data_IF_345903506090
#
_entry.id   IF_345903506090
#
_cell.length_a   1.000
_cell.length_b   1.000
_cell.length_c   1.000
_cell.angle_alpha   90.00
_cell.angle_beta   90.00
_cell.angle_gamma   90.00
#
_symmetry.space_group_name_H-M   'P 1'
#
loop_
_entity.id
_entity.type
_entity.pdbx_description
1 polymer ?
#
# COMPACT_ATOMS: atom_id res chain seq x y z
N UNK A 1 -0.78 78.52 47.01
CA UNK A 1 0.47 78.10 47.49
C UNK A 1 0.16 76.30 47.08
N UNK A 2 -0.26 75.90 45.89
CA UNK A 2 -0.49 74.37 45.80
C UNK A 2 1.11 73.86 46.16
N UNK A 3 0.61 72.45 47.35
CA UNK A 3 1.85 71.97 47.75
C UNK A 3 1.95 70.80 46.45
N UNK A 4 3.90 70.78 46.74
CA UNK A 4 4.38 69.66 46.04
C UNK A 4 3.79 68.25 46.20
N UNK A 5 2.86 68.31 46.78
CA UNK A 5 2.59 66.49 47.10
C UNK A 5 1.71 66.44 47.07
N UNK A 6 0.67 67.23 46.16
CA UNK A 6 -0.29 66.70 45.21
C UNK A 6 -0.13 66.75 43.71
N UNK A 7 1.04 67.48 43.70
CA UNK A 7 1.54 67.29 42.21
C UNK A 7 1.87 65.74 41.67
N UNK A 8 2.89 65.57 42.70
CA UNK A 8 3.79 64.23 43.22
C UNK A 8 2.65 63.22 42.81
N UNK A 9 1.17 63.01 43.42
CA UNK A 9 0.25 61.81 43.45
C UNK A 9 -0.25 62.12 42.44
N UNK A 10 -0.62 62.78 41.69
CA UNK A 10 -1.31 63.13 40.44
C UNK A 10 -0.73 62.76 38.81
N UNK A 11 0.85 62.62 38.76
CA UNK A 11 1.94 62.73 38.15
C UNK A 11 1.89 60.78 38.18
N UNK A 12 2.30 60.49 39.62
CA UNK A 12 2.01 59.03 39.92
C UNK A 12 1.28 58.36 39.61
N UNK A 13 -0.09 58.58 39.48
CA UNK A 13 -1.19 57.96 39.06
C UNK A 13 -1.75 57.73 37.24
N UNK A 14 -1.34 58.72 37.05
CA UNK A 14 -1.32 59.15 35.39
C UNK A 14 -0.38 58.06 34.46
N UNK A 15 1.20 57.57 35.66
CA UNK A 15 2.22 57.19 34.80
C UNK A 15 1.60 55.60 35.13
N UNK A 16 0.87 55.19 36.35
CA UNK A 16 0.36 53.88 36.52
C UNK A 16 -0.90 53.34 35.88
N UNK A 17 -1.49 54.48 35.42
CA UNK A 17 -2.79 53.96 34.75
C UNK A 17 -2.34 53.97 33.07
N UNK A 18 -1.25 54.98 32.88
CA UNK A 18 -1.10 54.64 31.72
C UNK A 18 0.05 53.22 31.66
N UNK A 19 0.66 52.71 32.13
CA UNK A 19 1.49 51.53 32.54
C UNK A 19 0.73 50.43 32.40
N UNK A 20 -0.25 50.72 33.36
CA UNK A 20 -1.62 49.24 33.49
C UNK A 20 -2.10 48.84 32.21
N UNK A 21 -2.71 50.36 31.28
CA UNK A 21 -3.19 50.22 30.28
C UNK A 21 -2.28 49.71 29.21
N UNK A 22 -1.12 50.17 29.18
CA UNK A 22 -0.53 49.71 27.61
C UNK A 22 -0.11 48.16 27.85
N UNK A 23 0.42 47.43 29.19
CA UNK A 23 0.81 46.39 29.42
C UNK A 23 -0.51 45.42 29.10
N UNK A 24 -1.78 45.68 29.29
CA UNK A 24 -2.92 45.04 29.28
C UNK A 24 -3.11 45.06 27.41
N UNK A 25 -2.99 46.02 26.85
CA UNK A 25 -3.33 46.11 25.49
C UNK A 25 -1.97 45.41 24.69
N UNK A 26 -0.96 45.41 25.38
CA UNK A 26 0.32 44.82 25.02
C UNK A 26 -0.03 43.10 25.05
N UNK A 27 -0.42 43.28 26.17
CA UNK A 27 -0.37 41.41 26.48
C UNK A 27 -2.16 40.87 25.89
N UNK A 28 -2.95 41.65 25.69
CA UNK A 28 -3.98 41.08 24.49
C UNK A 28 -3.53 41.14 22.93
N UNK A 29 -2.55 41.72 22.67
CA UNK A 29 -2.22 41.62 21.46
C UNK A 29 -1.53 40.49 21.12
N UNK A 30 -0.34 40.27 22.18
CA UNK A 30 0.10 38.92 22.20
C UNK A 30 -0.34 37.66 22.34
N UNK A 31 -1.12 37.77 23.33
CA UNK A 31 -2.34 36.10 23.49
C UNK A 31 -3.33 36.33 22.69
N UNK A 32 -3.48 37.46 21.71
CA UNK A 32 -4.70 37.34 20.63
C UNK A 32 -3.80 36.69 19.40
N UNK A 33 -2.04 37.18 19.04
CA UNK A 33 -1.55 36.67 18.26
C UNK A 33 -1.02 35.06 18.19
N UNK A 34 -0.29 35.02 19.42
CA UNK A 34 -0.14 33.84 19.92
C UNK A 34 -1.49 32.70 19.67
N UNK A 35 -2.59 33.15 20.41
CA UNK A 35 -3.85 32.14 20.13
C UNK A 35 -4.29 32.20 18.69
N UNK A 36 -3.91 33.33 18.15
CA UNK A 36 -3.78 32.84 16.42
C UNK A 36 -3.14 32.26 15.44
N UNK A 37 -1.68 32.75 16.02
CA UNK A 37 -0.97 31.32 15.54
C UNK A 37 -1.45 30.28 16.03
N UNK A 38 -0.84 29.96 17.10
CA UNK A 38 -1.44 28.60 18.17
C UNK A 38 -2.30 27.85 17.43
N UNK A 39 -3.84 28.50 17.27
CA UNK A 39 -4.97 27.95 16.00
C UNK A 39 -4.92 27.34 15.07
N UNK A 40 -4.23 28.40 14.56
CA UNK A 40 -3.71 27.94 12.89
C UNK A 40 -2.65 26.75 12.92
N UNK A 41 -2.02 26.86 13.64
CA UNK A 41 -1.05 25.75 13.74
C UNK A 41 -1.43 24.86 14.24
N UNK A 42 -1.96 24.24 15.33
CA UNK A 42 -3.13 23.40 15.31
C UNK A 42 -4.10 23.26 14.77
N UNK A 43 -4.56 24.23 14.42
CA UNK A 43 -6.03 23.43 13.08
C UNK A 43 -5.38 23.19 11.99
N UNK A 44 -3.83 23.69 11.28
CA UNK A 44 -3.65 22.97 10.08
C UNK A 44 -3.02 21.17 10.58
N UNK A 45 -2.52 21.42 11.73
CA UNK A 45 -2.35 19.70 12.04
C UNK A 45 -3.75 19.00 12.61
N UNK A 46 -4.50 19.66 12.91
CA UNK A 46 -5.49 18.53 13.17
C UNK A 46 -6.79 18.58 12.05
N UNK A 47 -6.33 19.31 10.74
CA UNK A 47 -6.96 19.46 9.50
C UNK A 47 -6.18 18.38 8.96
N UNK A 48 -4.93 18.33 8.82
CA UNK A 48 -4.05 17.06 8.48
C UNK A 48 -4.63 15.69 9.71
N UNK A 49 -4.65 15.29 10.46
CA UNK A 49 -4.93 14.42 11.36
C UNK A 49 -6.39 13.81 10.96
N UNK A 50 -7.37 14.63 10.31
CA UNK A 50 -8.83 14.69 10.37
C UNK A 50 -8.64 14.27 8.94
N UNK A 51 -7.98 14.74 8.21
CA UNK A 51 -8.21 14.06 6.95
C UNK A 51 -7.62 12.63 6.68
N UNK A 52 -6.66 12.02 7.48
CA UNK A 52 -6.01 10.93 7.62
C UNK A 52 -7.01 9.91 8.20
N UNK A 53 -8.25 10.09 9.20
CA UNK A 53 -9.33 9.41 9.51
C UNK A 53 -10.70 8.82 8.65
N UNK A 54 -10.42 9.17 7.03
CA UNK A 54 -10.88 8.45 6.23
C UNK A 54 -10.35 7.76 5.30
N UNK A 55 -10.59 6.30 5.16
CA UNK A 55 -9.78 5.25 4.68
C UNK A 55 -9.09 5.52 3.05
N UNK A 56 -8.02 5.74 3.19
CA UNK A 56 -7.59 6.97 2.12
C UNK A 56 -7.13 6.39 0.78
N UNK A 57 -7.45 6.90 -0.12
CA UNK A 57 -7.29 6.47 -1.52
C UNK A 57 -6.23 6.29 -2.18
N UNK A 58 -5.14 6.46 -1.27
CA UNK A 58 -3.63 6.66 -1.98
C UNK A 58 -3.21 5.48 -1.61
N UNK A 59 -2.58 5.17 -3.13
CA UNK A 59 -1.83 3.89 -3.44
C UNK A 59 -0.26 4.56 -3.88
N UNK A 60 0.36 3.79 -3.85
CA UNK A 60 2.09 3.30 -3.97
C UNK A 60 2.31 2.03 -5.14
N UNK A 61 2.38 2.62 -6.37
CA UNK A 61 3.17 1.85 -7.55
C UNK A 61 4.91 2.32 -7.22
N UNK A 62 4.69 0.90 -7.22
CA UNK A 62 6.32 0.49 -6.90
C UNK A 62 7.20 -0.13 -8.07
N UNK A 63 7.74 0.25 -8.98
CA UNK A 63 8.77 -0.57 -10.35
C UNK A 63 9.97 -1.05 -9.44
N UNK A 64 10.28 -2.38 -9.18
CA UNK A 64 11.03 -2.80 -8.50
C UNK A 64 12.17 -3.08 -9.40
N UNK A 65 13.50 -3.03 -9.36
CA UNK A 65 14.85 -3.13 -10.01
C UNK A 65 15.99 -2.69 -9.34
N UNK A 66 17.55 -3.21 -10.39
CA UNK A 66 18.49 -2.84 -9.74
C UNK A 66 18.78 -1.29 -10.71
N UNK A 67 19.39 -0.32 -9.54
CA UNK A 67 19.15 1.34 -10.03
C UNK A 67 20.52 1.28 -10.90
N UNK A 68 20.86 1.48 -11.89
CA UNK A 68 22.11 1.88 -12.96
C UNK A 68 21.83 0.71 -13.81
N UNK A 69 21.30 -0.26 -14.02
CA UNK A 69 20.85 -2.00 -14.61
C UNK A 69 19.06 -1.74 -15.30
N UNK A 70 18.94 -0.54 -15.89
CA UNK A 70 17.59 -0.25 -16.27
C UNK A 70 17.04 -1.23 -17.56
N UNK A 71 18.68 -1.81 -18.17
CA UNK A 71 18.02 -2.52 -19.54
C UNK A 71 17.84 -3.62 -19.09
N UNK A 72 18.18 -4.10 -18.04
CA UNK A 72 17.90 -5.96 -17.46
C UNK A 72 16.53 -6.36 -17.19
N UNK A 73 16.42 -7.77 -17.56
CA UNK A 73 14.61 -8.08 -17.09
C UNK A 73 14.58 -8.10 -15.51
N UNK A 74 15.50 -7.72 -14.90
CA UNK A 74 15.71 -7.66 -13.60
C UNK A 74 14.50 -6.40 -13.55
N UNK A 75 14.91 -5.54 -14.00
CA UNK A 75 14.55 -3.75 -13.94
C UNK A 75 13.07 -3.80 -14.82
N UNK A 76 12.57 -4.23 -15.10
CA UNK A 76 11.11 -4.38 -15.90
C UNK A 76 10.33 -3.57 -14.76
N UNK A 77 10.25 -3.55 -14.02
CA UNK A 77 9.36 -3.01 -12.99
C UNK A 77 9.52 -1.51 -13.17
N UNK A 78 10.77 -1.25 -13.03
CA UNK A 78 11.10 -0.04 -12.64
C UNK A 78 10.40 0.41 -14.15
N UNK A 79 11.29 0.07 -15.29
CA UNK A 79 10.57 0.25 -17.05
C UNK A 79 9.11 0.95 -16.91
N UNK A 80 8.23 -0.20 -16.11
CA UNK A 80 6.57 -0.18 -16.60
C UNK A 80 6.37 0.96 -15.44
N UNK A 81 7.21 1.61 -14.75
CA UNK A 81 6.81 2.98 -14.12
C UNK A 81 7.11 3.91 -14.70
N UNK A 82 8.22 3.71 -15.81
CA UNK A 82 8.62 5.00 -16.23
C UNK A 82 7.44 5.53 -17.94
N UNK A 83 7.14 3.69 -18.21
CA UNK A 83 5.91 4.19 -19.37
C UNK A 83 4.71 4.40 -18.60
N UNK A 84 4.32 4.39 -17.28
CA UNK A 84 3.43 4.71 -16.35
C UNK A 84 3.53 6.36 -16.24
N UNK A 85 4.52 6.43 -15.84
CA UNK A 85 4.77 8.01 -15.84
C UNK A 85 4.98 8.59 -16.63
N UNK A 86 5.57 8.68 -18.01
CA UNK A 86 4.99 9.33 -19.05
C UNK A 86 3.39 9.20 -19.55
N UNK A 87 2.45 8.03 -19.82
CA UNK A 87 1.54 8.46 -19.96
C UNK A 87 0.72 8.98 -19.16
N UNK A 88 0.86 9.25 -17.48
CA UNK A 88 0.30 10.23 -17.09
C UNK A 88 0.87 11.51 -16.87
N UNK A 89 1.92 11.97 -17.29
CA UNK A 89 2.56 12.90 -17.59
C UNK A 89 3.26 13.88 -16.06
N UNK A 90 3.23 12.50 -15.30
CA UNK A 90 4.09 12.79 -13.99
C UNK A 90 5.49 12.67 -14.29
N UNK A 91 5.73 13.59 -13.50
CA UNK A 91 7.17 14.57 -13.52
C UNK A 91 7.79 13.61 -12.23
N UNK A 92 9.34 13.52 -12.24
CA UNK A 92 10.59 12.53 -11.58
C UNK A 92 10.89 13.84 -10.06
N UNK A 93 10.94 13.59 -9.09
CA UNK A 93 11.86 14.29 -8.04
C UNK A 93 12.56 13.15 -7.55
N UNK A 94 13.92 13.51 -7.72
CA UNK A 94 15.37 12.64 -6.81
C UNK A 94 15.45 13.11 -5.95
N UNK A 95 15.07 11.81 -4.99
CA UNK A 95 15.35 11.82 -3.83
C UNK A 95 16.64 10.19 -3.10
N UNK A 96 16.00 9.92 -2.49
CA UNK A 96 16.21 8.28 -1.83
C UNK A 96 15.61 7.58 -3.24
N UNK A 97 14.98 8.25 -4.12
CA UNK A 97 14.53 7.19 -5.28
C UNK A 97 13.84 8.06 -6.19
N UNK A 98 13.44 7.94 -6.99
CA UNK A 98 12.64 8.77 -7.92
C UNK A 98 11.28 8.66 -7.43
N UNK A 99 10.76 9.21 -7.14
CA UNK A 99 9.06 9.80 -6.78
C UNK A 99 8.46 10.81 -7.48
N UNK A 100 7.43 10.66 -7.85
CA UNK A 100 6.08 11.10 -8.92
C UNK A 100 4.83 10.99 -8.06
N UNK A 101 4.04 12.22 -8.03
CA UNK A 101 2.85 11.87 -7.68
C UNK A 101 1.67 12.14 -8.39
N UNK A 102 0.68 12.04 -8.58
CA UNK A 102 -0.76 12.54 -9.40
C UNK A 102 -2.13 12.13 -8.51
N UNK A 103 -2.94 13.60 -8.76
CA UNK A 103 -4.15 12.72 -8.41
C UNK A 103 -5.21 12.82 -9.68
N UNK A 104 -6.06 11.44 -9.56
CA UNK A 104 -6.72 10.61 -10.59
C UNK A 104 -7.89 10.96 -9.87
N UNK A 105 -8.91 11.77 -10.35
CA UNK A 105 -10.57 12.06 -9.71
C UNK A 105 -10.20 12.22 -7.94
N UNK A 106 -10.81 11.04 -7.41
CA UNK A 106 -10.02 10.97 -5.55
C UNK A 106 -9.29 10.18 -5.36
N UNK A 107 -8.35 9.67 -6.60
CA UNK A 107 -7.22 8.73 -6.05
C UNK A 107 -6.52 9.48 -6.03
N UNK A 108 -5.35 9.13 -5.22
CA UNK A 108 -3.72 10.08 -5.27
C UNK A 108 -2.94 8.51 -5.51
N UNK A 109 -2.44 9.00 -6.25
CA UNK A 109 -1.15 8.07 -7.23
C UNK A 109 -0.12 8.47 -6.58
N UNK A 110 1.15 7.64 -6.35
CA UNK A 110 2.48 7.94 -6.12
C UNK A 110 3.33 6.73 -6.52
N UNK A 111 4.04 6.91 -7.65
CA UNK A 111 4.87 6.33 -8.28
C UNK A 111 6.19 6.17 -7.58
N UNK A 112 7.05 5.04 -7.77
CA UNK A 112 8.05 4.61 -6.88
C UNK A 112 9.24 3.87 -7.53
N UNK A 113 10.23 4.43 -7.85
CA UNK A 113 11.60 3.59 -8.64
C UNK A 113 12.73 4.16 -7.27
N UNK A 114 12.64 2.91 -6.44
CA UNK A 114 13.85 2.27 -5.47
C UNK A 114 15.62 3.29 -6.21
N UNK A 115 16.37 3.67 -5.70
CA UNK A 115 17.66 4.33 -6.44
C UNK A 115 18.34 3.14 -5.13
N UNK A 116 18.36 1.61 -5.59
CA UNK A 116 18.95 0.76 -4.68
C UNK A 116 18.93 -0.71 -5.62
N UNK A 117 19.78 -1.54 -5.05
CA UNK A 117 19.75 -3.03 -5.35
C UNK A 117 18.39 -3.31 -4.49
N UNK A 118 18.47 -4.87 -5.45
CA UNK A 118 16.96 -5.34 -5.92
C UNK A 118 16.61 -6.23 -4.44
N UNK A 119 17.65 -6.65 -3.76
CA UNK A 119 17.66 -7.07 -2.68
C UNK A 119 17.48 -6.42 -1.47
N UNK A 120 17.79 -5.01 -1.61
CA UNK A 120 17.57 -3.93 -0.63
C UNK A 120 16.50 -2.87 -0.99
N UNK A 121 15.36 -3.19 -1.71
CA UNK A 121 14.47 -2.06 -2.20
C UNK A 121 13.40 -2.38 -1.59
N UNK A 122 13.11 -3.44 -0.75
CA UNK A 122 12.67 -2.84 0.36
C UNK A 122 12.21 -1.95 1.28
N UNK A 123 13.53 -1.15 1.66
CA UNK A 123 14.34 -0.60 2.89
C UNK A 123 13.16 0.72 2.58
N UNK A 124 13.75 0.48 1.55
CA UNK A 124 13.15 2.24 0.80
C UNK A 124 11.56 2.30 0.52
N UNK A 125 11.42 1.15 -0.32
CA UNK A 125 9.52 1.09 -0.48
C UNK A 125 8.86 1.49 1.51
N UNK A 126 9.24 0.73 2.23
CA UNK A 126 8.85 0.41 4.05
C UNK A 126 9.07 2.07 4.26
N UNK A 127 10.51 2.92 3.61
CA UNK A 127 9.97 4.32 4.50
C UNK A 127 9.48 5.16 3.38
N UNK A 128 9.39 5.16 2.31
CA UNK A 128 8.07 5.47 1.70
C UNK A 128 6.66 5.57 2.12
N UNK A 129 6.56 4.07 2.06
CA UNK A 129 5.03 3.80 2.28
C UNK A 129 4.58 4.23 4.09
N UNK A 130 5.58 4.32 4.65
CA UNK A 130 5.11 4.67 6.46
C UNK A 130 5.04 6.33 5.79
N UNK A 131 6.21 7.52 4.95
CA UNK A 131 5.96 8.74 5.04
C UNK A 131 4.90 8.98 4.28
N UNK A 132 4.09 8.32 3.93
CA UNK A 132 2.97 8.49 2.98
C UNK A 132 1.92 8.07 3.67
N UNK A 133 1.84 7.36 5.38
CA UNK A 133 0.93 6.23 6.03
C UNK A 133 0.15 5.47 4.79
N UNK A 134 -0.03 4.87 3.74
CA UNK A 134 -0.13 4.12 2.40
C UNK A 134 0.25 2.51 3.67
N UNK A 135 -0.65 1.96 3.19
CA UNK A 135 -0.92 0.29 4.38
C UNK A 135 -0.65 -0.64 2.81
N UNK A 136 -0.19 -1.92 3.77
CA UNK A 136 0.90 -2.65 2.58
C UNK A 136 -0.45 -2.82 1.76
N UNK A 137 -1.36 -3.26 1.93
CA UNK A 137 -2.70 -3.66 0.90
C UNK A 137 -3.17 -2.35 -0.05
N UNK A 138 -2.53 -1.13 -0.18
CA UNK A 138 -2.35 -0.55 -0.87
C UNK A 138 -1.05 -0.19 -2.05
N UNK A 139 -0.50 -0.94 -1.77
CA UNK A 139 1.00 -1.19 -2.38
C UNK A 139 0.91 -1.70 -3.58
N UNK A 140 1.36 -1.62 -4.68
CA UNK A 140 1.50 -2.58 -6.17
C UNK A 140 2.68 -2.41 -6.44
N UNK A 141 3.24 -4.03 -6.32
CA UNK A 141 4.45 -3.94 -6.77
C UNK A 141 5.05 -4.75 -8.62
N UNK A 142 5.40 -3.92 -9.41
CA UNK A 142 5.45 -4.54 -10.28
C UNK A 142 7.03 -4.95 -10.56
N UNK A 143 7.01 -6.23 -10.84
CA UNK A 143 8.56 -7.14 -10.80
C UNK A 143 8.14 -7.92 -12.04
N UNK A 144 9.87 -8.49 -11.82
CA UNK A 144 9.67 -9.58 -13.43
C UNK A 144 9.55 -10.97 -12.73
N UNK A 145 8.90 -11.80 -13.98
CA UNK A 145 8.14 -13.30 -13.37
C UNK A 145 9.10 -14.22 -14.41
N UNK A 146 9.65 -15.21 -13.56
CA UNK A 146 10.45 -16.62 -14.50
C UNK A 146 9.27 -17.34 -14.84
N UNK A 147 8.48 -17.74 -13.90
CA UNK A 147 7.28 -18.54 -14.19
C UNK A 147 6.50 -18.48 -15.55
N UNK A 148 6.62 -17.37 -16.16
CA UNK A 148 5.68 -16.43 -16.91
C UNK A 148 6.71 -16.12 -18.51
N UNK A 149 6.14 -16.62 -19.77
CA UNK A 149 6.72 -15.98 -20.62
C UNK A 149 6.45 -14.68 -21.22
N UNK A 150 7.90 -14.12 -22.04
CA UNK A 150 7.82 -12.69 -22.11
C UNK A 150 6.35 -12.62 -23.09
N UNK A 151 5.50 -11.60 -22.69
CA UNK A 151 3.95 -10.92 -23.34
C UNK A 151 3.32 -11.36 -22.52
N UNK A 152 3.51 -12.39 -21.27
CA UNK A 152 2.82 -12.51 -20.39
C UNK A 152 2.71 -11.88 -19.44
N UNK A 153 1.46 -11.26 -18.79
CA UNK A 153 1.55 -10.70 -17.20
C UNK A 153 0.35 -11.35 -16.37
N UNK A 154 0.19 -10.88 -15.23
CA UNK A 154 -0.71 -10.70 -14.35
C UNK A 154 -0.49 -10.37 -13.36
N UNK A 155 -2.42 -9.87 -12.39
CA UNK A 155 -2.10 -9.54 -11.45
C UNK A 155 -2.57 -10.19 -10.21
N UNK A 156 -1.64 -10.44 -9.27
CA UNK A 156 -1.93 -11.33 -8.04
C UNK A 156 -1.79 -10.35 -6.92
N UNK A 157 -2.99 -10.71 -5.87
CA UNK A 157 -3.11 -10.15 -4.45
C UNK A 157 -2.27 -11.16 -3.70
N UNK A 158 -1.46 -10.98 -2.73
CA UNK A 158 -0.65 -11.77 -1.92
C UNK A 158 0.07 -13.03 -2.41
N UNK A 159 0.62 -14.00 -1.53
CA UNK A 159 1.08 -15.11 -1.40
C UNK A 159 2.44 -14.81 -1.20
N UNK A 160 3.60 -15.77 -1.72
CA UNK A 160 5.02 -15.88 -1.40
C UNK A 160 5.56 -14.96 -2.65
N UNK A 161 7.23 -14.78 -2.43
CA UNK A 161 8.43 -13.97 -2.90
C UNK A 161 8.45 -14.65 -3.91
N UNK A 162 8.24 -15.91 -4.25
CA UNK A 162 8.58 -16.63 -5.19
C UNK A 162 10.04 -16.99 -6.03
N UNK A 163 10.90 -16.77 -4.71
CA UNK A 163 12.41 -16.99 -4.57
C UNK A 163 12.64 -15.13 -5.60
N UNK A 164 11.83 -14.30 -5.68
CA UNK A 164 12.06 -12.94 -6.39
C UNK A 164 12.89 -11.77 -5.21
N UNK A 165 13.77 -11.64 -4.94
CA UNK A 165 14.65 -10.87 -3.91
C UNK A 165 14.14 -9.48 -4.01
N UNK A 166 13.43 -8.38 -4.69
CA UNK A 166 12.69 -7.50 -4.20
C UNK A 166 11.32 -7.34 -3.47
N UNK A 167 11.08 -8.87 -3.92
CA UNK A 167 9.68 -9.17 -3.26
C UNK A 167 9.59 -9.39 -1.70
N UNK A 168 11.09 -10.71 -1.65
CA UNK A 168 10.50 -10.79 -0.31
C UNK A 168 12.06 -9.74 0.47
N UNK A 169 12.80 -8.48 0.28
CA UNK A 169 12.65 -7.51 0.57
C UNK A 169 11.78 -6.60 1.04
N UNK A 170 10.50 -6.32 -0.09
CA UNK A 170 9.54 -5.78 0.48
C UNK A 170 8.54 -6.32 1.63
N UNK A 171 8.27 -7.88 1.64
CA UNK A 171 7.43 -8.50 2.54
C UNK A 171 8.61 -8.35 3.70
N UNK A 172 9.68 -8.58 4.18
CA UNK A 172 10.38 -8.86 4.91
C UNK A 172 10.22 -7.11 5.95
N UNK A 173 10.73 -6.44 5.37
CA UNK A 173 10.95 -4.64 5.96
C UNK A 173 9.35 -4.30 5.98
N UNK A 174 8.04 -4.59 5.39
CA UNK A 174 6.88 -4.14 5.78
C UNK A 174 6.19 -4.62 6.42
N UNK A 175 6.32 -6.16 6.95
CA UNK A 175 5.93 -7.23 7.74
C UNK A 175 4.76 -7.73 7.42
N UNK A 176 4.55 -7.47 6.09
CA UNK A 176 2.84 -7.83 5.74
C UNK A 176 3.00 -8.80 4.29
N UNK A 177 2.29 -9.32 3.48
CA UNK A 177 2.58 -10.01 2.73
C UNK A 177 1.43 -9.99 1.40
N UNK A 178 0.14 -8.70 2.24
CA UNK A 178 -0.73 -8.15 0.84
C UNK A 178 -0.59 -7.45 0.09
N UNK A 179 0.67 -7.21 -0.63
CA UNK A 179 0.97 -6.10 -1.69
C UNK A 179 0.61 -6.57 -3.09
N UNK A 180 -0.44 -6.06 -3.55
CA UNK A 180 -0.86 -6.38 -5.13
C UNK A 180 0.33 -5.92 -6.08
N UNK A 181 0.65 -7.45 -6.32
CA UNK A 181 1.92 -7.64 -7.72
C UNK A 181 1.33 -7.75 -8.95
N UNK A 182 1.88 -7.03 -10.07
CA UNK A 182 2.03 -6.81 -11.36
C UNK A 182 3.26 -7.90 -11.63
N UNK A 183 2.58 -9.25 -12.29
CA UNK A 183 4.06 -10.03 -12.63
C UNK A 183 4.00 -10.09 -14.02
N UNK A 184 5.24 -10.07 -14.67
CA UNK A 184 5.84 -9.00 -16.02
C UNK A 184 6.36 -10.16 -16.37
N UNK A 185 6.12 -10.87 -17.23
CA UNK A 185 6.71 -12.59 -17.74
C UNK A 185 8.09 -12.51 -18.44
N UNK A 186 8.84 -13.11 -18.24
CA UNK A 186 10.41 -13.03 -17.95
C UNK A 186 10.99 -14.34 -18.95
N UNK A 187 10.38 -15.44 -18.71
CA UNK A 187 10.65 -16.71 -19.47
C UNK A 187 11.61 -17.36 -17.72
N UNK A 188 11.78 -18.34 -17.85
CA UNK A 188 12.38 -19.21 -17.00
C UNK A 188 13.48 -20.04 -18.05
N UNK A 189 14.67 -19.76 -17.67
CA UNK A 189 15.78 -20.86 -18.56
C UNK A 189 15.87 -21.70 -17.79
N UNK A 190 16.33 -23.00 -19.30
CA UNK A 190 16.56 -24.34 -19.30
C UNK A 190 17.02 -24.80 -17.43
N UNK A 191 18.09 -24.40 -17.18
CA UNK A 191 18.79 -24.17 -16.06
C UNK A 191 18.38 -23.23 -14.57
N UNK A 192 18.59 -23.71 -13.00
CA UNK A 192 18.76 -23.11 -11.78
C UNK A 192 19.94 -22.39 -12.16
N UNK A 193 20.82 -23.08 -12.34
CA UNK A 193 22.42 -22.46 -12.38
C UNK A 193 22.07 -21.04 -13.11
N UNK A 194 21.65 -20.58 -14.14
CA UNK A 194 20.87 -19.98 -15.37
C UNK A 194 20.48 -18.80 -14.93
N UNK A 195 19.21 -18.98 -13.72
CA UNK A 195 18.54 -17.68 -13.03
C UNK A 195 18.88 -16.44 -13.51
N UNK A 196 20.34 -16.23 -13.06
CA UNK A 196 20.83 -15.29 -11.96
C UNK A 196 21.34 -14.05 -13.24
N UNK A 197 22.58 -14.94 -14.35
CA UNK A 197 22.48 -13.99 -15.29
C UNK A 197 20.99 -14.03 -16.60
N UNK A 198 20.37 -15.05 -16.24
CA UNK A 198 19.41 -14.47 -17.15
C UNK A 198 18.61 -13.42 -17.09
N UNK A 199 18.25 -13.00 -15.02
CA UNK A 199 17.75 -11.74 -15.38
C UNK A 199 18.48 -10.41 -15.21
N UNK A 200 19.79 -10.80 -14.93
CA UNK A 200 20.69 -9.69 -15.30
C UNK A 200 21.44 -9.38 -16.81
N UNK A 201 20.43 -10.10 -17.57
CA UNK A 201 20.92 -10.06 -19.12
C UNK A 201 19.42 -9.02 -19.73
N UNK A 202 19.70 -8.71 -20.61
CA UNK A 202 18.74 -7.83 -21.31
C UNK A 202 18.10 -8.82 -22.53
N UNK A 203 16.88 -8.19 -22.37
CA UNK A 203 15.66 -8.77 -23.41
C UNK A 203 16.35 -8.81 -24.84
N UNK A 204 15.89 -9.79 -26.10
CA UNK A 204 16.06 -9.81 -26.70
C UNK A 204 15.73 -8.67 -27.92
N UNK A 205 15.39 -8.36 -28.99
CA UNK A 205 14.90 -7.36 -29.85
C UNK A 205 12.88 -7.68 -29.65
N UNK A 206 13.03 -9.05 -30.27
CA UNK A 206 11.47 -9.56 -30.43
C UNK A 206 10.76 -9.69 -28.80
N UNK A 207 11.84 -10.71 -27.67
CA UNK A 207 11.38 -10.12 -26.14
C UNK A 207 10.89 -8.58 -25.94
N UNK A 208 11.62 -7.99 -26.25
CA UNK A 208 11.58 -6.50 -26.21
C UNK A 208 9.90 -6.12 -26.39
N UNK A 209 9.40 -6.11 -28.15
CA UNK A 209 8.16 -5.72 -28.23
C UNK A 209 7.53 -6.37 -27.32
N UNK A 210 7.11 -7.80 -27.30
CA UNK A 210 6.19 -8.59 -26.70
C UNK A 210 6.03 -8.19 -25.02
N UNK A 211 7.17 -7.97 -24.30
CA UNK A 211 7.27 -7.25 -22.92
C UNK A 211 6.84 -5.86 -23.25
N UNK A 212 7.01 -5.57 -24.12
CA UNK A 212 6.16 -3.90 -23.99
C UNK A 212 5.07 -3.69 -24.06
N UNK A 213 4.46 -4.73 -25.03
CA UNK A 213 3.09 -5.14 -24.87
C UNK A 213 2.31 -5.32 -23.41
N UNK A 214 2.88 -6.25 -22.99
CA UNK A 214 2.41 -6.87 -21.64
C UNK A 214 2.47 -5.59 -20.40
N UNK A 215 3.37 -5.51 -20.47
CA UNK A 215 3.91 -3.69 -19.47
C UNK A 215 2.35 -2.88 -20.45
N UNK A 216 2.27 -2.63 -21.35
CA UNK A 216 0.94 -1.88 -21.40
C UNK A 216 -0.42 -2.17 -21.34
N UNK A 217 -0.42 -3.20 -21.27
CA UNK A 217 -1.71 -4.46 -20.82
C UNK A 217 -1.88 -4.24 -19.35
N UNK A 218 -0.79 -4.82 -18.92
CA UNK A 218 -0.49 -4.94 -17.54
C UNK A 218 -0.68 -3.22 -16.44
N UNK A 219 0.00 -2.34 -16.81
CA UNK A 219 -0.03 -1.25 -16.11
C UNK A 219 -1.98 -0.73 -16.36
N UNK A 220 -2.47 -0.95 -17.61
CA UNK A 220 -4.09 -1.14 -17.91
C UNK A 220 -4.77 -1.61 -16.48
N UNK A 221 -4.92 -2.49 -16.59
CA UNK A 221 -5.75 -3.79 -15.82
C UNK A 221 -5.40 -3.20 -14.58
N UNK A 222 -4.06 -3.00 -13.87
CA UNK A 222 -3.81 -2.37 -12.24
C UNK A 222 -4.40 -1.02 -12.40
N UNK A 223 -4.67 -0.43 -13.16
CA UNK A 223 -5.03 0.70 -13.16
C UNK A 223 -6.56 1.07 -13.16
N UNK A 224 -7.18 0.03 -13.95
CA UNK A 224 -8.52 -0.54 -13.29
C UNK A 224 -9.11 -1.10 -12.07
N UNK A 225 -8.22 -1.86 -11.71
CA UNK A 225 -8.03 -2.42 -10.66
C UNK A 225 -8.01 -1.11 -9.39
N UNK A 226 -7.67 -0.18 -9.42
CA UNK A 226 -7.40 0.59 -8.67
C UNK A 226 -8.77 1.26 -8.72
N UNK A 227 -8.91 1.89 -9.16
CA UNK A 227 -10.73 2.34 -9.76
C UNK A 227 -11.47 1.84 -9.15
N UNK A 228 -11.46 0.79 -9.46
CA UNK A 228 -13.10 -0.53 -9.44
C UNK A 228 -12.65 -0.60 -7.45
N UNK A 229 -11.81 -0.70 -6.78
CA UNK A 229 -11.49 -0.77 -5.47
C UNK A 229 -11.93 0.67 -5.00
N UNK A 230 -11.22 1.51 -5.19
CA UNK A 230 -11.51 3.41 -5.42
C UNK A 230 -12.89 3.26 -4.83
N UNK A 231 -13.43 2.91 -5.99
CA UNK A 231 -14.91 3.57 -6.14
C UNK A 231 -16.04 2.50 -5.18
N UNK A 232 -15.73 1.19 -5.10
CA UNK A 232 -16.41 0.08 -3.61
C UNK A 232 -16.16 0.82 -2.25
N UNK A 233 -15.07 1.85 -2.34
CA UNK A 233 -14.66 2.40 -0.82
C UNK A 233 -16.09 4.01 -0.64
N UNK A 234 -16.38 3.87 -1.54
CA UNK A 234 -17.05 5.82 -1.63
C UNK A 234 -18.63 5.23 -1.40
N UNK A 235 -19.09 4.21 -1.85
CA UNK A 235 -20.25 3.62 -2.04
C UNK A 235 -20.42 3.09 -1.07
N UNK A 236 -19.56 2.73 0.22
CA UNK A 236 -19.46 1.89 1.57
C UNK A 236 -19.87 3.43 2.71
N UNK A 237 -19.11 4.59 2.49
CA UNK A 237 -19.47 5.78 2.86
C UNK A 237 -20.57 6.43 2.84
N UNK A 238 -21.47 6.37 1.41
CA UNK A 238 -22.66 6.84 1.54
C UNK A 238 -24.10 5.90 1.85
N UNK A 239 -23.60 4.97 1.97
CA UNK A 239 -24.66 4.02 2.53
C UNK A 239 -24.63 3.80 4.17
N UNK A 240 -23.56 4.88 4.44
CA UNK A 240 -23.34 5.02 5.94
C UNK A 240 -24.66 5.95 6.97
N UNK A 241 -25.29 5.62 7.00
CA UNK A 241 -26.40 6.45 7.64
C UNK A 241 -26.53 6.67 9.10
N UNK A 242 -26.50 8.20 9.83
CA UNK A 242 -25.89 7.82 11.29
C UNK A 242 -26.96 7.51 12.22
N UNK A 243 -26.43 5.98 12.29
CA UNK A 243 -26.75 5.37 13.54
C UNK A 243 -27.17 6.32 14.87
N UNK A 244 -28.20 6.67 15.44
CA UNK A 244 -27.71 7.47 16.74
C UNK A 244 -27.04 6.87 18.24
N UNK A 245 -25.99 7.39 18.74
CA UNK A 245 -26.06 6.82 20.08
C UNK A 245 -26.52 5.96 20.88
N UNK A 246 -26.08 5.00 21.64
CA UNK A 246 -26.49 4.24 22.95
C UNK A 246 -26.38 5.24 23.81
N UNK A 247 -27.58 5.61 24.66
CA UNK A 247 -27.83 6.39 25.87
C UNK A 247 -27.25 5.43 27.04
N UNK A 248 -26.14 6.09 27.96
CA UNK A 248 -25.37 5.11 29.04
C UNK A 248 -26.36 5.62 30.28
N UNK A 249 -27.34 4.75 30.62
CA UNK A 249 -28.27 4.32 31.36
C UNK A 249 -28.36 2.82 31.77
N UNK A 250 -28.23 2.00 32.60
CA UNK A 250 -28.39 1.21 33.75
C UNK A 250 -27.40 0.67 33.99
N UNK A 251 -27.13 0.89 35.56
CA UNK A 251 -26.35 -0.01 36.70
C UNK A 251 -26.58 -0.34 37.95
N UNK A 252 -26.29 -1.76 38.55
CA UNK A 252 -27.33 -2.32 39.41
C UNK A 252 -27.68 -3.53 39.12
N UNK A 253 -28.41 -4.22 40.00
CA UNK A 253 -27.68 -5.34 40.93
C UNK A 253 -28.48 -6.61 40.89
N UNK A 254 -28.05 -7.68 41.50
CA UNK A 254 -27.02 -8.13 42.27
C UNK A 254 -26.57 -10.01 42.44
N UNK A 255 -25.42 -10.45 43.08
CA UNK A 255 -26.08 -11.48 43.68
C UNK A 255 -24.97 -12.60 43.11
N UNK A 256 -23.71 -13.20 44.30
CA UNK A 256 -23.62 -14.08 44.04
C UNK A 256 -24.08 -15.43 44.83
N UNK A 257 -23.82 -16.23 44.34
CA UNK A 257 -23.05 -17.89 45.46
C UNK A 257 -22.54 -18.81 44.56
N UNK A 258 -21.15 -19.44 44.81
CA UNK A 258 -20.85 -20.91 44.98
C UNK A 258 -21.13 -22.05 44.41
N UNK A 259 -20.63 -22.59 43.94
CA UNK A 259 -19.95 -23.87 44.48
C UNK A 259 -19.16 -24.78 43.29
N UNK A 260 -18.31 -25.22 43.95
CA UNK A 260 -17.05 -26.02 43.76
C UNK A 260 -17.04 -27.26 44.71
N UNK A 261 -16.89 -28.42 45.02
CA UNK A 261 -15.28 -29.04 43.95
C UNK A 261 -15.21 -30.33 43.95
N UNK A 262 -14.37 -31.01 42.50
CA UNK A 262 -13.34 -31.73 43.26
C UNK A 262 -12.44 -32.09 41.99
N UNK A 263 -11.06 -32.06 42.33
CA UNK A 263 -9.86 -32.20 41.59
C UNK A 263 -9.83 -33.89 41.61
N UNK A 264 -9.24 -34.52 40.72
CA UNK A 264 -8.52 -35.69 40.95
C UNK A 264 -6.88 -35.98 40.01
N UNK A 265 -6.19 -35.92 40.52
CA UNK A 265 -5.08 -36.71 39.96
C UNK A 265 -4.75 -36.73 38.57
N UNK A 266 -3.23 -36.26 38.39
CA UNK A 266 -2.04 -36.17 36.88
C UNK A 266 -1.53 -37.30 36.57
N UNK A 267 -1.26 -37.74 35.37
CA UNK A 267 -0.27 -38.66 35.07
C UNK A 267 0.13 -37.68 33.16
N UNK A 268 1.71 -37.86 33.45
CA UNK A 268 2.68 -37.52 32.07
C UNK A 268 3.12 -38.11 31.37
N UNK A 269 3.10 -38.57 30.04
CA UNK A 269 3.66 -39.52 29.38
C UNK A 269 4.02 -38.96 28.05
N UNK A 270 4.66 -38.68 27.26
CA UNK A 270 5.11 -38.60 25.60
C UNK A 270 7.03 -39.62 25.67
N UNK A 271 7.07 -39.92 24.19
CA UNK A 271 6.41 -39.53 23.62
C UNK A 271 6.59 -41.05 22.28
N UNK A 272 5.91 -41.65 21.23
CA UNK A 272 6.25 -42.99 20.37
C UNK A 272 5.74 -42.64 18.81
N UNK A 273 6.50 -43.03 17.91
CA UNK A 273 5.86 -42.36 16.58
C UNK A 273 4.84 -43.56 16.12
N UNK A 274 4.02 -42.89 14.80
CA UNK A 274 3.70 -43.28 14.22
C UNK A 274 3.34 -42.17 12.51
N UNK A 275 3.70 -42.95 11.67
CA UNK A 275 4.09 -42.46 10.32
C UNK A 275 2.35 -42.01 9.49
N UNK A 276 2.55 -41.32 8.94
CA UNK A 276 1.63 -41.18 7.67
C UNK A 276 1.49 -40.05 7.08
N UNK A 277 1.89 -40.77 5.76
CA UNK A 277 1.28 -39.70 4.41
C UNK A 277 0.15 -38.91 4.11
N UNK A 278 -0.09 -37.65 4.28
CA UNK A 278 -1.32 -36.95 3.52
C UNK A 278 -1.28 -36.11 2.49
N UNK A 279 -1.01 -35.93 1.65
CA UNK A 279 -1.32 -34.95 0.33
C UNK A 279 -2.81 -34.27 0.75
N UNK A 280 -2.60 -32.57 1.90
CA UNK A 280 -3.42 -32.10 1.86
C UNK A 280 -3.20 -31.06 0.44
N UNK A 281 -3.90 -31.15 -0.95
CA UNK A 281 -3.93 -29.92 -1.79
C UNK A 281 -4.83 -29.09 -0.53
N UNK A 282 -4.79 -27.49 -0.22
CA UNK A 282 -5.34 -26.55 0.00
C UNK A 282 -6.01 -26.13 -1.18
N UNK A 283 -7.23 -26.19 -1.56
CA UNK A 283 -7.88 -25.44 -3.00
C UNK A 283 -7.28 -23.67 -2.31
N UNK A 284 -6.58 -23.03 -3.21
CA UNK A 284 -6.04 -21.47 -2.96
C UNK A 284 -7.41 -21.03 -3.91
N UNK A 285 -8.29 -20.32 -3.55
CA UNK A 285 -9.54 -19.63 -4.27
C UNK A 285 -8.89 -18.28 -5.39
N UNK A 286 -7.65 -18.83 -5.83
CA UNK A 286 -7.00 -17.26 -6.55
C UNK A 286 -8.27 -17.03 -7.84
N UNK A 287 -8.91 -16.15 -8.02
CA UNK A 287 -9.43 -14.66 -8.80
C UNK A 287 -8.79 -14.78 -9.97
N UNK A 288 -8.59 -16.13 -10.92
CA UNK A 288 -7.99 -15.84 -12.25
C UNK A 288 -8.42 -14.64 -12.99
N UNK A 289 -8.00 -12.84 -13.03
CA UNK A 289 -8.57 -12.53 -14.61
C UNK A 289 -7.62 -13.12 -16.10
N UNK A 290 -8.62 -13.86 -16.56
CA UNK A 290 -7.66 -13.81 -17.77
C UNK A 290 -8.75 -13.08 -19.23
N UNK A 291 -8.07 -12.55 -19.64
CA UNK A 291 -8.66 -11.80 -21.09
C UNK A 291 -8.76 -13.14 -22.18
N UNK A 292 -9.25 -13.14 -22.20
CA UNK A 292 -9.52 -14.21 -23.54
C UNK A 292 -10.25 -13.05 -24.91
N UNK A 293 -9.81 -13.31 -25.85
CA UNK A 293 -10.66 -12.44 -26.96
C UNK A 293 -10.58 -13.13 -28.33
N UNK A 294 -11.78 -13.57 -28.57
CA UNK A 294 -12.56 -14.27 -29.49
C UNK A 294 -13.66 -14.51 -29.34
N UNK A 295 -15.00 -13.63 -30.32
CA UNK A 295 -15.96 -13.72 -30.06
C UNK A 295 -15.91 -14.77 -31.51
N UNK A 296 -16.45 -16.17 -31.88
CA UNK A 296 -17.55 -16.21 -32.67
C UNK A 296 -18.63 -17.17 -32.21
N UNK A 297 -19.74 -16.87 -32.68
CA UNK A 297 -21.03 -18.17 -31.89
C UNK A 297 -20.95 -18.55 -33.81
N UNK A 298 -20.78 -19.89 -33.33
CA UNK A 298 -21.63 -21.28 -34.65
C UNK A 298 -22.31 -21.90 -33.35
N UNK A 299 -23.57 -22.34 -33.60
CA UNK A 299 -23.75 -23.50 -32.43
C UNK A 299 -23.77 -24.75 -33.15
N UNK A 300 -22.53 -26.12 -33.33
CA UNK A 300 -22.34 -27.33 -33.50
C UNK A 300 -22.11 -28.19 -32.61
N UNK A 301 -23.45 -28.77 -32.76
CA UNK A 301 -23.35 -29.78 -31.41
C UNK A 301 -22.67 -31.37 -32.49
N UNK A 302 -21.93 -31.61 -31.92
CA UNK A 302 -21.61 -33.08 -32.69
C UNK A 302 -21.10 -33.65 -31.53
N UNK A 303 -21.51 -35.19 -31.44
CA UNK A 303 -21.61 -36.13 -30.66
C UNK A 303 -19.91 -37.19 -30.32
N UNK A 304 -19.85 -37.09 -29.21
CA UNK A 304 -19.10 -38.55 -28.37
C UNK A 304 -18.74 -39.83 -29.47
N UNK A 305 -18.03 -39.89 -29.68
CA UNK A 305 -17.58 -41.19 -30.64
C UNK A 305 -16.06 -41.85 -30.11
N UNK A 306 -16.17 -43.09 -29.59
CA UNK A 306 -14.93 -43.62 -29.44
C UNK A 306 -14.58 -44.31 -30.64
N UNK A 307 -12.75 -44.72 -30.76
CA UNK A 307 -12.12 -45.24 -31.16
C UNK A 307 -10.78 -45.15 -30.70
N UNK A 308 -10.17 -46.07 -29.63
CA UNK A 308 -9.81 -47.36 -29.93
C UNK A 308 -8.40 -47.14 -30.13
N UNK A 309 -6.84 -47.38 -29.69
CA UNK A 309 -6.23 -47.77 -29.62
C UNK A 309 -5.41 -48.80 -30.91
N UNK A 310 -4.56 -48.43 -31.50
CA UNK A 310 -3.31 -49.40 -32.06
C UNK A 310 -1.97 -48.77 -32.46
N UNK A 311 -0.49 -49.93 -31.98
CA UNK A 311 0.37 -49.24 -31.78
C UNK A 311 1.23 -49.90 -33.54
N UNK A 312 1.47 -49.20 -34.02
CA UNK A 312 2.74 -49.38 -35.17
C UNK A 312 4.06 -49.03 -34.66
N UNK A 313 4.62 -49.60 -34.24
CA UNK A 313 5.83 -50.25 -34.80
C UNK A 313 7.36 -49.44 -34.94
#
# INVERSE_FOLDING_TARGET
MQTMGQVKQSVLSVINSNYFTWTKNVLNVFVTRISSVFYHQTSQSLTFEMQHTTKSNHFLIVGLGNYGFDKTRHSVGMRAVDILAKKLDVKWEHHHGFIGSIKLDDIYLTLFKPKALMNINGRSVAKLAHQLSVKSNCIYLIHDELDRVPGKFHLKEGGSAGGHNGVLSCMETLGSKDMMRLRIGIGRPSSKTLVVPHVLGQFSKEESSLVELSINQGLQCLLDHIKTRSASVTHQIESGSPTAAPDPTVAKRDGAKNSSPSEDTLQAKDPAPSTNDCLHSEHDKSSYWVVDRQKNIEVGESKCANSEITPER
#
